data_IF_758887440285
#
_entry.id   IF_758887440285
#
_cell.length_a   1.000
_cell.length_b   1.000
_cell.length_c   1.000
_cell.angle_alpha   90.00
_cell.angle_beta   90.00
_cell.angle_gamma   90.00
#
_symmetry.space_group_name_H-M   'P 1'
#
loop_
_entity.id
_entity.type
_entity.pdbx_description
1 polymer ?
#
# COMPACT_ATOMS: atom_id res chain seq x y z
N UNK A 1 16.13 -23.34 -12.17
CA UNK A 1 17.42 -23.02 -12.95
C UNK A 1 17.89 -21.67 -12.47
N UNK A 2 19.21 -21.76 -12.10
CA UNK A 2 19.52 -20.34 -11.49
C UNK A 2 19.30 -19.23 -12.50
N UNK A 3 19.23 -18.28 -11.78
CA UNK A 3 18.65 -16.77 -12.48
C UNK A 3 20.22 -16.35 -13.35
N UNK A 4 20.26 -15.40 -14.40
CA UNK A 4 20.90 -15.34 -15.19
C UNK A 4 21.36 -13.96 -14.84
N UNK A 5 22.97 -13.66 -14.64
CA UNK A 5 23.21 -12.66 -14.37
C UNK A 5 24.42 -12.83 -13.26
N UNK A 6 25.48 -11.70 -13.19
CA UNK A 6 26.74 -11.60 -12.00
C UNK A 6 26.23 -11.48 -10.75
N UNK A 7 24.89 -10.59 -10.76
CA UNK A 7 24.69 -10.01 -9.50
C UNK A 7 22.84 -9.98 -9.46
N UNK A 8 22.42 -11.19 -9.40
CA UNK A 8 20.45 -11.56 -9.35
C UNK A 8 20.12 -11.05 -8.59
N UNK A 9 20.39 -11.17 -7.31
CA UNK A 9 19.95 -10.53 -5.70
C UNK A 9 19.31 -9.34 -6.37
N UNK A 10 19.66 -8.33 -7.14
CA UNK A 10 19.36 -7.05 -7.83
C UNK A 10 17.80 -7.00 -8.15
N UNK A 11 17.41 -8.46 -8.64
CA UNK A 11 15.81 -8.35 -9.23
C UNK A 11 15.22 -9.39 -8.68
N UNK A 12 15.22 -9.12 -7.43
CA UNK A 12 14.58 -9.53 -6.37
C UNK A 12 13.42 -8.45 -5.73
N UNK A 13 12.33 -8.93 -5.23
CA UNK A 13 11.10 -8.15 -4.43
C UNK A 13 11.59 -7.11 -3.73
N UNK A 14 12.33 -8.05 -2.49
CA UNK A 14 13.43 -7.36 -1.15
C UNK A 14 14.43 -6.32 -1.31
N UNK A 15 15.05 -6.60 -2.64
CA UNK A 15 15.97 -5.85 -3.28
C UNK A 15 15.63 -4.43 -3.62
N UNK A 16 14.67 -4.40 -4.25
CA UNK A 16 13.98 -3.47 -4.97
C UNK A 16 12.81 -2.65 -3.72
N UNK A 17 12.57 -3.35 -3.07
CA UNK A 17 11.63 -2.60 -1.98
C UNK A 17 12.43 -1.87 -1.09
N UNK A 18 13.56 -2.64 -0.35
CA UNK A 18 14.57 -1.15 0.43
C UNK A 18 15.35 -0.35 0.30
N UNK A 19 14.98 0.12 -1.42
CA UNK A 19 15.39 1.55 -1.58
C UNK A 19 14.48 3.02 -1.17
N UNK A 20 15.21 3.41 -0.41
CA UNK A 20 14.76 4.59 0.70
C UNK A 20 14.68 5.93 0.01
N UNK A 21 14.43 5.86 -1.79
CA UNK A 21 14.80 7.15 -2.24
C UNK A 21 13.00 7.63 -2.96
N UNK A 22 12.19 8.34 -2.38
CA UNK A 22 10.98 8.29 -3.12
C UNK A 22 10.96 10.06 -3.41
N UNK A 23 10.63 10.24 -4.79
CA UNK A 23 10.75 11.55 -5.24
C UNK A 23 9.40 12.06 -4.57
N UNK A 24 9.62 13.42 -4.39
CA UNK A 24 8.50 14.26 -4.65
C UNK A 24 8.14 14.40 -5.93
N UNK A 25 6.71 14.76 -5.53
CA UNK A 25 5.82 14.83 -6.58
C UNK A 25 6.32 15.85 -8.14
N UNK A 26 6.85 16.79 -7.70
CA UNK A 26 7.47 17.84 -8.71
C UNK A 26 9.00 17.34 -9.67
N UNK A 27 9.20 16.15 -9.46
CA UNK A 27 10.14 15.69 -9.96
C UNK A 27 9.71 14.60 -11.01
N UNK A 28 9.64 15.17 -12.65
CA UNK A 28 9.27 14.21 -13.14
C UNK A 28 10.21 13.70 -14.29
N UNK A 29 11.13 14.46 -14.65
CA UNK A 29 12.36 13.78 -15.68
C UNK A 29 13.54 13.36 -14.12
N UNK A 30 14.25 12.45 -14.79
CA UNK A 30 15.76 12.57 -13.82
C UNK A 30 16.29 11.95 -15.17
N UNK A 31 17.90 12.79 -15.59
CA UNK A 31 18.34 12.41 -16.33
C UNK A 31 19.56 11.87 -16.16
N UNK A 32 20.44 10.55 -16.35
CA UNK A 32 21.39 10.33 -15.59
C UNK A 32 22.59 10.37 -16.96
N UNK A 33 23.53 11.04 -16.49
CA UNK A 33 24.70 11.11 -17.38
C UNK A 33 25.86 10.53 -16.48
N UNK A 34 26.90 9.08 -17.26
CA UNK A 34 27.53 8.91 -16.98
C UNK A 34 28.77 8.79 -17.44
N UNK A 35 29.92 8.63 -17.18
CA UNK A 35 31.35 8.45 -18.71
C UNK A 35 31.57 6.85 -18.45
N UNK A 36 31.82 6.39 -19.51
CA UNK A 36 32.14 4.80 -18.98
C UNK A 36 33.76 4.82 -19.10
N UNK A 37 34.67 5.82 -19.53
CA UNK A 37 36.07 6.00 -19.35
C UNK A 37 36.60 7.66 -19.24
N UNK A 38 37.37 8.07 -18.54
CA UNK A 38 38.36 9.35 -18.65
C UNK A 38 36.91 10.10 -18.51
N UNK A 39 38.17 11.89 -18.00
CA UNK A 39 37.36 12.65 -17.33
C UNK A 39 36.34 13.76 -17.88
N UNK A 40 35.49 14.14 -17.48
CA UNK A 40 35.09 15.42 -17.06
C UNK A 40 34.04 15.75 -18.84
N UNK A 41 33.21 15.91 -18.13
CA UNK A 41 32.12 16.64 -19.36
C UNK A 41 31.04 18.14 -18.76
N UNK A 42 31.31 19.19 -19.57
CA UNK A 42 31.07 20.19 -18.92
C UNK A 42 29.24 20.57 -19.18
N UNK A 43 28.47 21.07 -18.53
CA UNK A 43 26.96 20.99 -18.85
C UNK A 43 26.62 22.20 -19.43
N UNK A 44 24.93 22.14 -19.82
CA UNK A 44 24.00 22.41 -20.55
C UNK A 44 23.00 23.32 -19.84
N UNK A 45 22.44 24.41 -20.29
CA UNK A 45 21.83 24.84 -19.32
C UNK A 45 20.04 25.00 -19.71
N UNK A 46 19.55 25.22 -18.36
CA UNK A 46 18.28 25.12 -18.30
C UNK A 46 17.84 25.12 -16.97
N UNK A 47 16.42 25.40 -16.49
CA UNK A 47 16.03 25.13 -15.17
C UNK A 47 16.24 23.55 -14.61
N UNK A 48 17.26 22.94 -14.33
CA UNK A 48 17.54 21.90 -14.19
C UNK A 48 18.16 21.55 -12.72
N UNK A 49 18.09 20.67 -11.93
CA UNK A 49 18.85 20.44 -10.58
C UNK A 49 19.50 19.71 -11.36
N UNK A 50 21.05 20.02 -11.37
CA UNK A 50 22.37 19.64 -11.43
C UNK A 50 22.61 19.04 -10.21
N UNK A 51 23.07 18.05 -9.88
CA UNK A 51 23.92 17.40 -8.87
C UNK A 51 24.93 16.85 -9.44
N UNK A 52 25.81 17.47 -9.37
CA UNK A 52 27.30 17.00 -9.71
C UNK A 52 27.82 15.68 -8.30
N UNK A 53 28.13 14.64 -9.45
CA UNK A 53 28.33 13.53 -9.02
C UNK A 53 29.94 13.01 -8.88
N UNK A 54 30.77 13.90 -9.78
CA UNK A 54 32.33 13.90 -9.51
C UNK A 54 32.51 13.37 -8.17
N UNK A 55 33.72 12.35 -8.04
CA UNK A 55 34.15 11.43 -7.19
C UNK A 55 32.90 11.01 -5.54
N UNK A 56 32.04 11.26 -6.14
CA UNK A 56 31.35 10.79 -4.53
C UNK A 56 31.03 9.12 -5.09
N UNK A 57 30.75 8.29 -3.67
CA UNK A 57 30.34 7.04 -3.36
C UNK A 57 28.84 6.76 -4.05
N UNK A 58 28.57 5.67 -4.30
CA UNK A 58 27.27 5.37 -5.01
C UNK A 58 26.31 5.63 -3.55
N UNK A 59 27.06 5.36 -2.39
CA UNK A 59 25.77 5.83 -1.13
C UNK A 59 25.62 7.55 -1.08
N UNK A 60 26.93 8.08 -0.90
CA UNK A 60 26.66 9.43 -1.13
C UNK A 60 25.86 10.03 -2.19
N UNK A 61 25.88 9.85 -3.76
CA UNK A 61 25.12 9.87 -4.31
C UNK A 61 23.81 9.67 -4.31
N UNK A 62 23.58 8.94 -3.63
CA UNK A 62 21.87 8.04 -2.86
C UNK A 62 21.85 8.89 -1.93
N UNK A 63 22.12 9.52 -0.77
CA UNK A 63 21.46 9.79 0.07
C UNK A 63 21.76 11.75 0.04
N UNK A 64 22.75 12.40 -0.61
CA UNK A 64 22.61 13.60 -1.95
C UNK A 64 21.22 13.76 -2.34
N UNK A 65 20.67 13.08 -3.53
CA UNK A 65 19.69 12.94 -3.83
C UNK A 65 18.79 12.95 -3.15
N UNK A 66 18.27 11.96 -2.40
CA UNK A 66 17.51 11.99 -0.90
C UNK A 66 17.17 13.69 -0.14
N UNK A 67 18.50 13.59 0.38
CA UNK A 67 18.00 14.99 0.52
C UNK A 67 17.05 16.52 -0.13
N UNK A 68 17.42 16.64 -1.20
CA UNK A 68 17.35 17.64 -2.45
C UNK A 68 15.86 17.03 -2.62
N UNK A 69 15.72 15.91 -2.82
CA UNK A 69 14.51 15.98 -3.76
C UNK A 69 13.62 14.97 -3.19
N UNK A 70 13.88 13.82 -2.65
CA UNK A 70 13.53 12.85 -1.53
C UNK A 70 12.26 13.92 -0.92
N UNK A 71 11.11 12.73 -0.55
CA UNK A 71 10.31 13.25 0.49
C UNK A 71 10.56 13.07 1.70
N UNK A 72 10.30 13.71 2.36
CA UNK A 72 10.70 13.43 4.20
C UNK A 72 10.16 12.83 4.70
N UNK A 73 10.48 11.71 5.50
CA UNK A 73 10.15 9.86 6.18
C UNK A 73 8.73 11.05 6.81
N UNK A 74 8.45 12.33 7.92
CA UNK A 74 7.24 12.82 8.23
C UNK A 74 6.15 12.50 7.09
N UNK A 75 6.13 13.02 5.90
CA UNK A 75 5.77 12.85 4.36
C UNK A 75 5.00 10.86 4.47
N UNK A 76 6.64 10.42 4.47
CA UNK A 76 5.39 9.02 4.25
C UNK A 76 5.21 8.49 5.22
N UNK A 77 5.47 8.96 6.18
CA UNK A 77 4.49 8.49 7.91
C UNK A 77 2.93 9.29 7.52
N UNK A 78 2.87 10.51 6.68
CA UNK A 78 1.36 10.55 6.41
C UNK A 78 0.56 9.84 5.44
N UNK A 79 1.71 9.42 4.30
CA UNK A 79 0.62 8.88 3.35
C UNK A 79 0.54 7.58 3.79
N UNK A 80 1.06 6.51 4.73
CA UNK A 80 1.00 5.70 5.37
C UNK A 80 -0.11 5.58 6.35
N UNK A 81 -0.27 6.76 6.87
CA UNK A 81 -1.36 6.57 8.09
C UNK A 81 -3.01 7.04 7.56
N UNK A 82 -2.99 7.60 6.12
CA UNK A 82 -4.07 7.83 5.01
C UNK A 82 -4.56 7.18 4.89
N UNK A 83 -3.57 6.13 4.29
CA UNK A 83 -3.83 4.83 3.28
C UNK A 83 -4.79 3.81 4.38
N UNK A 84 -3.94 3.62 5.51
CA UNK A 84 -4.22 2.70 6.89
C UNK A 84 -5.55 3.19 7.08
N UNK A 85 -6.11 4.58 6.94
CA UNK A 85 -7.76 4.87 7.67
C UNK A 85 -8.32 4.55 6.87
N UNK A 86 -8.32 4.54 5.56
CA UNK A 86 -9.36 4.32 4.50
C UNK A 86 -10.03 2.36 4.79
N UNK A 87 -8.83 1.91 5.65
CA UNK A 87 -9.49 0.37 6.03
C UNK A 87 -10.19 0.10 7.59
N UNK A 88 -11.24 1.25 7.56
CA UNK A 88 -11.71 1.31 8.63
C UNK A 88 -12.21 -0.44 9.23
N UNK A 89 -11.58 -0.79 10.48
CA UNK A 89 -11.85 -1.60 11.52
C UNK A 89 -12.94 -1.96 11.70
N UNK A 90 -14.19 -0.93 11.78
CA UNK A 90 -15.52 -1.61 11.79
C UNK A 90 -16.32 -1.55 10.90
N UNK A 91 -15.58 -1.56 9.51
CA UNK A 91 -16.41 -1.80 8.41
C UNK A 91 -17.45 -3.26 8.29
N UNK A 92 -18.03 -3.67 8.17
CA UNK A 92 -18.29 -5.12 7.49
C UNK A 92 -18.64 -4.78 5.96
N UNK A 93 -17.84 -6.22 5.67
CA UNK A 93 -18.07 -6.20 4.30
C UNK A 93 -17.42 -7.68 3.99
N UNK A 94 -16.72 -7.87 2.46
CA UNK A 94 -16.07 -8.86 1.88
C UNK A 94 -14.75 -8.84 2.58
N UNK A 95 -14.20 -10.19 2.57
CA UNK A 95 -12.56 -10.67 3.61
C UNK A 95 -11.54 -9.73 3.34
N UNK A 96 -11.48 -9.45 1.28
CA UNK A 96 -10.48 -8.89 0.80
C UNK A 96 -10.61 -7.10 1.80
N UNK A 97 -11.56 -6.98 1.87
CA UNK A 97 -11.53 -5.27 1.94
C UNK A 97 -11.63 -5.28 3.86
N UNK A 98 -12.57 -6.17 4.23
CA UNK A 98 -13.30 -5.48 5.61
C UNK A 98 -12.92 -6.95 6.84
N UNK A 99 -12.33 -6.97 8.34
CA UNK A 99 -12.07 -7.46 8.89
C UNK A 99 -13.46 -9.02 9.29
N UNK A 100 -14.70 -8.39 9.46
CA UNK A 100 -15.54 -9.20 8.99
C UNK A 100 -16.85 -8.92 8.06
N UNK A 101 -17.21 -9.34 8.32
CA UNK A 101 -18.54 -9.92 6.68
C UNK A 101 -20.14 -10.07 6.98
N UNK A 102 -20.16 -10.38 8.45
CA UNK A 102 -21.06 -10.17 8.80
C UNK A 102 -21.47 -10.26 10.14
N UNK A 103 -22.47 -9.53 11.06
CA UNK A 103 -22.25 -8.95 12.42
C UNK A 103 -22.74 -9.80 13.67
N UNK A 104 -23.26 -11.38 12.61
CA UNK A 104 -23.10 -12.57 13.39
C UNK A 104 -21.77 -13.24 13.74
N UNK A 105 -20.65 -13.05 13.49
CA UNK A 105 -19.79 -12.92 13.93
C UNK A 105 -18.71 -12.14 15.18
N UNK A 106 -19.41 -11.76 15.58
CA UNK A 106 -19.41 -10.61 17.09
C UNK A 106 -20.17 -11.28 18.18
N UNK A 107 -19.31 -11.83 19.06
CA UNK A 107 -20.16 -12.25 20.10
C UNK A 107 -21.39 -11.36 21.05
N UNK A 108 -21.85 -11.99 21.32
CA UNK A 108 -23.38 -11.50 21.81
C UNK A 108 -24.54 -11.09 20.68
N UNK A 109 -24.15 -10.95 19.10
CA UNK A 109 -25.05 -10.69 18.37
C UNK A 109 -25.67 -12.08 18.00
N UNK A 110 -26.61 -12.20 17.12
CA UNK A 110 -27.69 -13.37 16.92
C UNK A 110 -26.89 -14.15 15.83
N UNK A 111 -26.88 -15.29 16.05
CA UNK A 111 -25.86 -16.36 15.17
C UNK A 111 -26.66 -15.89 13.87
N UNK A 112 -26.06 -16.47 13.02
CA UNK A 112 -26.50 -16.31 11.42
C UNK A 112 -27.50 -18.05 11.40
N UNK A 113 -28.29 -18.19 10.92
CA UNK A 113 -29.00 -18.89 10.64
C UNK A 113 -28.81 -20.50 10.14
N UNK A 114 -28.04 -20.22 9.24
CA UNK A 114 -27.13 -21.45 8.85
C UNK A 114 -25.90 -22.00 9.52
N UNK A 115 -25.77 -21.20 10.69
CA UNK A 115 -25.02 -22.16 11.65
C UNK A 115 -26.05 -22.44 13.03
N UNK A 116 -26.67 -21.72 13.21
CA UNK A 116 -27.99 -21.89 14.45
C UNK A 116 -29.11 -21.69 14.13
N UNK A 117 -29.80 -23.07 13.79
CA UNK A 117 -31.41 -22.46 13.84
C UNK A 117 -32.01 -21.17 15.03
N UNK A 118 -32.23 -20.58 14.45
CA UNK A 118 -33.39 -19.51 15.13
C UNK A 118 -34.63 -20.22 15.61
N UNK A 119 -34.81 -19.33 17.06
CA UNK A 119 -36.23 -19.94 17.21
C UNK A 119 -37.57 -19.79 16.81
N UNK A 120 -38.02 -20.60 16.47
CA UNK A 120 -40.24 -20.46 15.55
C UNK A 120 -40.40 -19.26 15.72
N UNK A 121 -40.51 -18.59 16.86
CA UNK A 121 -41.24 -17.11 17.22
C UNK A 121 -40.84 -16.67 16.28
N UNK A 122 -39.25 -16.13 16.11
CA UNK A 122 -38.75 -15.38 14.50
C UNK A 122 -38.98 -15.54 13.11
N UNK A 123 -39.67 -16.94 13.10
CA UNK A 123 -39.23 -17.29 11.77
C UNK A 123 -40.98 -17.30 10.72
N UNK A 124 -40.43 -16.53 9.81
CA UNK A 124 -41.72 -15.59 8.82
C UNK A 124 -43.10 -16.39 8.85
N UNK A 125 -42.83 -17.81 8.60
CA UNK A 125 -43.75 -19.17 8.47
C UNK A 125 -44.42 -19.01 9.60
N UNK A 126 -43.79 -18.81 10.94
CA UNK A 126 -44.71 -19.45 11.77
C UNK A 126 -45.77 -17.96 12.33
N UNK A 127 -44.74 -16.84 12.53
CA UNK A 127 -45.58 -15.87 12.32
C UNK A 127 -46.77 -15.48 11.76
N UNK A 128 -46.79 -15.74 9.97
CA UNK A 128 -47.62 -15.74 9.36
C UNK A 128 -48.75 -16.06 9.45
N UNK A 129 -48.87 -17.63 9.95
CA UNK A 129 -49.87 -18.95 10.29
C UNK A 129 -50.70 -17.84 12.03
N UNK A 130 -49.90 -17.33 12.58
CA UNK A 130 -50.38 -17.07 14.12
C UNK A 130 -51.32 -15.70 13.83
N UNK A 131 -50.94 -14.67 12.65
CA UNK A 131 -51.57 -13.67 12.08
C UNK A 131 -52.88 -14.17 11.30
N UNK A 132 -52.74 -15.44 10.33
CA UNK A 132 -54.19 -15.71 9.42
C UNK A 132 -55.13 -16.04 10.50
N UNK A 133 -54.64 -17.44 11.25
CA UNK A 133 -55.67 -17.96 12.86
C UNK A 133 -56.00 -16.11 13.49
N UNK A 134 -55.08 -15.30 13.78
CA UNK A 134 -56.33 -14.23 14.40
C UNK A 134 -57.38 -13.35 13.52
N UNK A 135 -57.32 -13.79 12.30
CA UNK A 135 -58.26 -12.74 11.52
C UNK A 135 -59.45 -13.93 11.39
N UNK A 136 -59.77 -15.01 11.59
CA UNK A 136 -60.68 -15.66 11.57
C UNK A 136 -61.51 -15.62 12.69
#
# INVERSE_FOLDING_TARGET
>A
MPMKGRFPVRRTLRYLSQGDVVFKDAVKVMTVNYNSRGERGEGASGEQVLVDVETKSNAEIVQHIRKILGKSEDALRKEERQKQQLAHPANFGPRKYCLRECMCQVEGQVPCPGLVPLPRDMTGKHRATLRAAAQD
#
